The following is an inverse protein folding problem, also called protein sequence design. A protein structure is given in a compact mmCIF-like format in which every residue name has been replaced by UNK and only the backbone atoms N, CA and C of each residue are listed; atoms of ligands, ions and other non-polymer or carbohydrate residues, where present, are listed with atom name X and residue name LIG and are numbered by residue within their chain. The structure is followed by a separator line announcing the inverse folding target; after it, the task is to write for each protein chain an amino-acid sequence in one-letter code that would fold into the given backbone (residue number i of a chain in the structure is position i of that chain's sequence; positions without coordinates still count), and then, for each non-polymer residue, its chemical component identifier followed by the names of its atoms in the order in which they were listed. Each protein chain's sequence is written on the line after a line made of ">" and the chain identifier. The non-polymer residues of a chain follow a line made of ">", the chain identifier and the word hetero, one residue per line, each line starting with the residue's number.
data_IF_727403292733
#
_entry.id   IF_727403292733
#
_cell.length_a   1.000
_cell.length_b   1.000
_cell.length_c   1.000
_cell.angle_alpha   90.00
_cell.angle_beta   90.00
_cell.angle_gamma   90.00
#
_symmetry.space_group_name_H-M   'P 1'
#
loop_
_entity.id
_entity.type
_entity.pdbx_description
1 polymer ?
#
# COMPACT_ATOMS: atom_id res chain seq x y z
N UNK A 1 -1.05 20.14 -21.23
CA UNK A 1 -1.67 20.68 -20.97
C UNK A 1 -2.74 19.65 -19.32
N UNK A 2 -1.36 19.59 -18.58
CA UNK A 2 -1.38 18.68 -17.12
C UNK A 2 -2.84 19.49 -16.64
N UNK A 3 -3.99 18.98 -16.58
CA UNK A 3 -4.94 19.02 -15.66
C UNK A 3 -4.54 18.94 -14.38
N UNK A 4 -5.17 19.42 -13.39
CA UNK A 4 -5.08 18.74 -11.98
C UNK A 4 -5.59 17.23 -12.05
N UNK A 5 -4.60 16.54 -11.19
CA UNK A 5 -4.53 14.96 -11.21
C UNK A 5 -5.45 15.04 -9.17
N UNK A 6 -5.27 15.77 -8.68
CA UNK A 6 -5.82 15.71 -7.50
C UNK A 6 -7.16 16.74 -7.19
N UNK A 7 -8.15 15.94 -6.73
CA UNK A 7 -9.72 17.04 -6.31
C UNK A 7 -8.85 17.06 -4.72
N UNK A 8 -8.51 18.59 -4.90
CA UNK A 8 -8.09 19.44 -3.45
C UNK A 8 -8.87 19.19 -2.71
N UNK A 9 -10.53 19.90 -3.27
CA UNK A 9 -11.65 19.54 -2.23
C UNK A 9 -11.96 18.67 -1.56
N UNK A 10 -12.15 17.64 -2.24
CA UNK A 10 -12.35 16.32 -1.50
C UNK A 10 -11.09 15.39 -0.59
N UNK A 11 -9.79 16.05 -1.11
CA UNK A 11 -9.18 15.56 -0.42
C UNK A 11 -8.97 16.34 1.15
N UNK A 12 -8.89 17.47 1.22
CA UNK A 12 -9.27 18.15 2.29
C UNK A 12 -10.53 18.24 3.26
N UNK A 13 -11.86 17.58 2.07
CA UNK A 13 -12.79 16.73 3.55
C UNK A 13 -12.49 15.41 4.04
N UNK A 14 -11.83 14.66 3.21
CA UNK A 14 -11.54 13.45 4.31
C UNK A 14 -10.32 13.73 4.92
N UNK A 15 -9.49 14.60 4.89
CA UNK A 15 -8.49 14.85 5.87
C UNK A 15 -9.66 15.12 7.53
N UNK A 16 -10.44 16.16 6.75
CA UNK A 16 -11.40 17.17 8.35
C UNK A 16 -11.99 15.98 8.85
N UNK A 17 -12.92 14.75 8.78
CA UNK A 17 -13.56 13.84 8.41
C UNK A 17 -12.55 13.02 9.32
N UNK A 18 -11.38 12.55 9.08
CA UNK A 18 -10.33 11.73 9.32
C UNK A 18 -9.66 12.26 10.96
N UNK A 19 -9.75 13.54 10.74
CA UNK A 19 -9.45 14.55 12.14
C UNK A 19 -10.46 14.18 13.00
N UNK A 20 -11.30 14.08 12.91
CA UNK A 20 -12.62 14.10 13.97
C UNK A 20 -12.57 12.60 14.40
N UNK A 21 -11.71 11.90 14.02
CA UNK A 21 -11.61 10.30 14.77
C UNK A 21 -10.50 9.80 14.88
N UNK A 22 -9.21 10.97 14.50
CA UNK A 22 -8.10 10.50 14.89
C UNK A 22 -7.01 11.49 14.62
N UNK A 23 -6.16 11.19 16.11
CA UNK A 23 -5.55 12.66 16.74
C UNK A 23 -4.09 12.72 15.62
N UNK A 24 -3.58 13.84 15.48
CA UNK A 24 -1.97 14.03 15.04
C UNK A 24 -1.17 12.95 15.14
N UNK A 25 -0.98 13.11 16.96
CA UNK A 25 -0.52 12.65 17.77
C UNK A 25 -0.16 10.24 16.67
N UNK A 26 -1.27 10.32 16.99
CA UNK A 26 -1.71 8.81 16.71
C UNK A 26 -0.93 8.75 15.17
N UNK A 27 -1.63 9.65 14.16
CA UNK A 27 -1.14 9.76 12.84
C UNK A 27 0.51 9.56 12.88
N UNK A 28 1.22 10.71 13.69
CA UNK A 28 2.70 10.35 13.92
C UNK A 28 3.12 9.02 13.96
N UNK A 29 2.42 8.58 15.70
CA UNK A 29 2.85 7.45 15.99
C UNK A 29 2.39 5.76 14.82
N UNK A 30 1.88 5.94 13.68
CA UNK A 30 1.30 5.15 12.46
C UNK A 30 2.50 5.30 11.44
N UNK A 31 3.14 6.61 11.59
CA UNK A 31 4.34 6.80 10.55
C UNK A 31 5.62 6.08 11.35
N UNK A 32 5.75 6.14 11.98
CA UNK A 32 6.71 6.10 12.99
C UNK A 32 7.09 4.13 13.17
N UNK A 33 5.58 3.23 12.88
CA UNK A 33 5.72 2.31 12.82
C UNK A 33 5.69 2.05 11.60
N UNK A 34 5.53 2.41 10.31
CA UNK A 34 6.10 2.44 9.01
C UNK A 34 7.34 2.40 8.87
N UNK A 35 8.24 3.26 9.73
CA UNK A 35 9.37 3.50 9.91
C UNK A 35 10.04 2.25 9.95
N UNK A 36 9.91 1.15 11.61
CA UNK A 36 10.06 0.32 12.00
C UNK A 36 9.77 -0.67 10.80
N UNK A 37 8.30 -0.52 10.30
CA UNK A 37 8.13 -1.87 9.17
C UNK A 37 9.42 -1.31 8.32
N UNK A 38 9.57 -0.25 7.32
CA UNK A 38 10.66 -0.32 6.35
C UNK A 38 11.98 -0.49 6.70
N UNK A 39 12.78 -0.48 7.69
CA UNK A 39 13.66 -0.83 8.44
C UNK A 39 13.72 -2.50 8.67
N UNK A 40 13.00 -3.25 9.10
CA UNK A 40 13.00 -4.55 8.86
C UNK A 40 12.96 -4.96 7.29
N UNK A 41 11.93 -4.11 6.06
CA UNK A 41 12.21 -4.71 5.47
C UNK A 41 13.49 -4.87 4.82
N UNK A 42 13.75 -3.39 4.77
CA UNK A 42 15.40 -3.21 4.34
C UNK A 42 16.41 -4.02 4.52
N UNK A 43 16.24 -4.41 6.30
CA UNK A 43 17.02 -5.77 6.98
C UNK A 43 16.92 -7.08 5.65
N UNK A 44 15.51 -7.66 5.41
CA UNK A 44 15.16 -8.90 5.20
C UNK A 44 15.02 -9.21 3.66
N UNK A 45 15.47 -7.61 2.97
CA UNK A 45 15.14 -8.02 1.99
C UNK A 45 16.74 -7.38 1.35
N UNK A 46 17.48 -6.74 2.10
CA UNK A 46 19.10 -6.46 1.91
C UNK A 46 19.46 -6.77 0.69
N UNK A 47 19.84 -6.03 -0.39
CA UNK A 47 19.75 -6.09 -1.90
C UNK A 47 21.05 -6.18 -2.14
N UNK A 48 21.69 -7.08 -0.97
CA UNK A 48 23.14 -7.43 -1.29
C UNK A 48 23.99 -7.97 -2.61
N UNK A 49 24.73 -7.87 -3.32
CA UNK A 49 24.33 -8.04 -4.55
C UNK A 49 24.22 -9.80 -5.20
N UNK A 50 23.48 -9.63 -5.66
CA UNK A 50 23.91 -11.10 -6.11
C UNK A 50 22.87 -12.49 -5.34
N UNK A 51 22.29 -12.04 -4.71
CA UNK A 51 21.82 -13.20 -3.88
C UNK A 51 20.01 -13.19 -2.99
N UNK A 52 18.94 -13.96 -4.21
CA UNK A 52 18.22 -14.08 -3.52
C UNK A 52 17.85 -14.29 -1.48
N UNK A 53 17.00 -13.06 -0.66
CA UNK A 53 16.43 -13.13 0.23
C UNK A 53 16.18 -15.10 0.61
N UNK A 54 16.50 -15.58 1.89
CA UNK A 54 16.69 -16.95 2.45
C UNK A 54 14.92 -17.03 2.72
N UNK A 55 14.85 -18.26 2.58
CA UNK A 55 13.70 -18.87 2.93
C UNK A 55 12.87 -18.14 4.22
N UNK A 56 13.59 -17.81 5.50
CA UNK A 56 13.15 -17.65 6.77
C UNK A 56 13.11 -16.15 6.99
N UNK A 57 13.87 -15.50 5.64
CA UNK A 57 13.50 -13.96 5.68
C UNK A 57 12.22 -13.31 4.92
N UNK A 58 11.76 -14.27 3.35
CA UNK A 58 10.61 -14.53 2.92
C UNK A 58 9.43 -14.89 3.71
N UNK A 59 9.80 -15.98 4.70
CA UNK A 59 8.21 -15.87 5.69
C UNK A 59 8.15 -14.94 6.54
N UNK A 60 9.32 -14.37 7.08
CA UNK A 60 8.83 -13.06 7.57
C UNK A 60 8.55 -12.01 6.60
N UNK A 61 8.60 -11.33 5.67
CA UNK A 61 8.41 -10.47 5.09
C UNK A 61 6.84 -11.18 4.57
N UNK A 62 6.53 -11.89 4.44
CA UNK A 62 5.49 -12.52 3.73
C UNK A 62 4.56 -12.52 5.05
N UNK A 63 4.84 -12.48 5.88
CA UNK A 63 4.04 -12.16 7.50
C UNK A 63 3.64 -11.15 7.79
N UNK A 64 4.79 -10.01 7.13
CA UNK A 64 4.11 -8.12 7.43
C UNK A 64 3.41 -7.79 6.39
N UNK A 65 2.64 -8.62 5.06
CA UNK A 65 2.10 -7.85 4.58
C UNK A 65 0.92 -8.59 4.57
N UNK A 66 -0.15 -7.42 4.52
CA UNK A 66 -1.37 -7.93 4.88
C UNK A 66 -2.00 -9.24 4.34
N UNK A 67 -1.75 -8.57 2.60
CA UNK A 67 -2.68 -9.73 1.98
C UNK A 67 -2.30 -11.46 1.97
N UNK A 68 -0.70 -11.48 2.76
CA UNK A 68 -0.38 -13.06 2.44
C UNK A 68 0.22 -13.27 3.69
N UNK A 69 0.03 -13.00 5.01
CA UNK A 69 0.11 -13.16 6.28
C UNK A 69 -0.40 -14.59 7.21
N UNK A 70 -1.61 -14.75 6.43
CA UNK A 70 -2.45 -15.82 6.52
C UNK A 70 -2.13 -16.86 5.34
N UNK A 71 -1.34 -17.07 4.19
CA UNK A 71 -1.38 -17.63 3.43
C UNK A 71 0.15 -18.22 2.95
N UNK A 72 1.22 -17.81 3.67
CA UNK A 72 2.12 -17.90 4.06
C UNK A 72 2.67 -19.95 3.59
N UNK A 73 1.82 -20.70 4.06
CA UNK A 73 2.00 -21.66 3.63
C UNK A 73 1.72 -22.31 2.74
N UNK A 74 0.22 -21.66 1.59
CA UNK A 74 -0.06 -21.78 0.56
C UNK A 74 0.74 -21.53 -0.03
N UNK A 75 1.52 -20.05 -0.28
CA UNK A 75 2.27 -19.70 -1.31
C UNK A 75 3.55 -20.47 -1.36
N UNK A 76 3.93 -21.14 -0.23
CA UNK A 76 4.96 -21.58 -0.05
C UNK A 76 4.64 -23.15 -0.92
N UNK A 77 3.56 -24.10 -1.08
CA UNK A 77 3.08 -24.61 -1.18
C UNK A 77 2.90 -24.46 -3.14
N UNK A 78 2.80 -23.56 -3.27
CA UNK A 78 2.17 -23.00 -5.18
C UNK A 78 3.53 -22.75 -5.98
N UNK A 79 4.29 -21.77 -5.03
CA UNK A 79 5.24 -21.16 -5.78
C UNK A 79 6.85 -21.75 -5.13
N UNK A 80 6.75 -22.62 -4.40
CA UNK A 80 8.16 -22.05 -3.60
C UNK A 80 8.83 -21.36 -2.82
N UNK A 81 9.84 -21.20 -1.93
CA UNK A 81 10.17 -20.24 -1.17
C UNK A 81 11.72 -19.60 -2.14
N UNK A 82 12.48 -20.64 -2.85
CA UNK A 82 13.36 -20.28 -3.88
C UNK A 82 13.00 -19.25 -5.07
N UNK A 83 12.13 -19.89 -5.82
CA UNK A 83 11.43 -19.28 -7.31
C UNK A 83 10.57 -18.04 -6.58
N UNK A 84 10.04 -17.65 -5.47
CA UNK A 84 9.43 -16.55 -4.85
C UNK A 84 11.20 -15.71 -4.52
N UNK A 85 11.85 -16.27 -4.18
CA UNK A 85 13.26 -14.93 -3.37
C UNK A 85 13.68 -15.13 -4.90
N UNK A 86 14.06 -15.69 -5.62
CA UNK A 86 14.32 -15.03 -7.10
C UNK A 86 13.91 -13.73 -7.98
N UNK A 87 12.54 -14.04 -7.47
CA UNK A 87 11.50 -13.01 -8.14
C UNK A 87 11.22 -11.69 -7.45
N UNK A 88 11.49 -11.81 -6.03
CA UNK A 88 11.39 -10.28 -5.24
C UNK A 88 12.64 -9.72 -5.62
N UNK A 89 14.37 -10.79 -5.73
CA UNK A 89 15.40 -9.96 -5.62
C UNK A 89 15.26 -9.22 -7.41
N UNK A 90 14.84 -9.93 -8.73
CA UNK A 90 14.49 -9.49 -9.60
C UNK A 90 13.81 -7.99 -9.82
N UNK A 91 12.94 -8.10 -9.27
CA UNK A 91 11.66 -6.97 -8.34
C UNK A 91 12.70 -5.90 -7.90
N UNK A 92 13.36 -6.01 -6.96
CA UNK A 92 14.20 -5.08 -6.28
C UNK A 92 15.16 -4.42 -6.72
N UNK A 93 16.28 -5.27 -7.29
CA UNK A 93 17.61 -5.28 -7.88
C UNK A 93 17.85 -5.20 -9.61
N UNK A 94 16.62 -5.96 -10.28
CA UNK A 94 16.48 -6.12 -11.69
C UNK A 94 17.12 -4.79 -12.50
N UNK A 95 17.94 -5.10 -13.35
CA UNK A 95 18.42 -3.63 -14.22
C UNK A 95 17.19 -3.17 -15.56
N UNK A 96 16.10 -4.49 -15.61
CA UNK A 96 15.52 -3.62 -16.40
C UNK A 96 14.18 -2.55 -15.91
N UNK A 97 13.64 -1.87 -16.89
CA UNK A 97 12.59 -0.84 -16.56
C UNK A 97 11.86 -1.30 -15.34
N UNK A 98 11.34 -0.45 -13.89
CA UNK A 98 10.38 -0.44 -13.18
C UNK A 98 9.33 -1.20 -14.01
N UNK A 99 8.52 -0.96 -14.91
CA UNK A 99 7.28 -1.29 -15.45
C UNK A 99 7.64 -2.70 -16.00
N UNK A 100 8.53 -3.39 -17.20
CA UNK A 100 8.59 -4.42 -17.10
C UNK A 100 8.90 -5.17 -15.35
N UNK A 101 9.69 -4.79 -14.68
CA UNK A 101 9.99 -5.70 -13.61
C UNK A 101 8.85 -6.18 -12.76
N UNK A 102 8.27 -4.96 -12.63
CA UNK A 102 7.02 -4.83 -11.64
C UNK A 102 5.89 -6.06 -12.52
N UNK A 103 5.39 -6.30 -13.91
CA UNK A 103 4.78 -6.95 -14.74
C UNK A 103 5.23 -8.42 -14.75
N UNK A 104 6.68 -8.54 -15.11
CA UNK A 104 7.52 -10.24 -14.50
C UNK A 104 7.28 -10.80 -13.29
N UNK A 105 7.19 -9.64 -12.27
CA UNK A 105 6.77 -10.62 -10.80
C UNK A 105 5.37 -10.93 -10.72
N UNK A 106 4.55 -10.30 -11.26
CA UNK A 106 2.94 -10.45 -11.70
C UNK A 106 2.56 -11.62 -12.30
N UNK A 107 3.47 -11.83 -13.15
CA UNK A 107 3.11 -12.58 -14.55
C UNK A 107 3.87 -13.95 -13.73
N UNK A 108 4.78 -14.36 -13.20
CA UNK A 108 5.56 -15.41 -12.57
C UNK A 108 5.25 -15.98 -11.30
N UNK A 109 4.23 -15.53 -10.63
CA UNK A 109 3.34 -15.69 -9.78
C UNK A 109 2.20 -16.45 -10.26
N UNK A 110 1.89 -16.35 -11.61
CA UNK A 110 0.37 -17.72 -11.71
C UNK A 110 1.01 -19.10 -10.80
N UNK A 111 -0.35 -19.64 -10.17
CA UNK A 111 -1.81 -19.48 -10.58
C UNK A 111 -2.61 -18.15 -9.42
N UNK A 112 -1.35 -18.01 -8.30
CA UNK A 112 -2.31 -17.27 -7.30
C UNK A 112 -3.53 -16.44 -7.98
N UNK A 113 -4.22 -15.66 -6.87
CA UNK A 113 -4.94 -14.42 -7.07
C UNK A 113 -4.43 -13.16 -7.49
N UNK A 114 -4.76 -12.47 -8.83
CA UNK A 114 -3.70 -11.49 -9.03
C UNK A 114 -3.70 -10.04 -8.16
N UNK A 115 -4.41 -10.37 -7.28
CA UNK A 115 -4.32 -9.16 -6.09
C UNK A 115 -3.64 -9.55 -5.40
N UNK A 116 -3.17 -10.68 -4.92
CA UNK A 116 -1.98 -10.87 -3.65
C UNK A 116 -0.64 -11.18 -4.73
N UNK A 117 -0.81 -11.03 -5.77
CA UNK A 117 0.64 -10.98 -6.54
C UNK A 117 1.15 -9.00 -6.43
N UNK A 118 0.29 -8.32 -6.76
CA UNK A 118 0.56 -6.47 -6.87
C UNK A 118 0.52 -5.91 -5.77
N UNK A 119 -0.03 -6.35 -4.83
CA UNK A 119 0.09 -6.39 -3.26
C UNK A 119 1.06 -6.58 -2.72
N UNK A 120 1.56 -7.78 -2.81
CA UNK A 120 3.09 -8.04 -2.19
C UNK A 120 4.20 -7.51 -3.07
N UNK A 121 4.46 -7.64 -4.80
CA UNK A 121 4.99 -6.80 -5.41
C UNK A 121 5.34 -5.58 -4.34
N UNK A 122 3.85 -4.81 -4.06
CA UNK A 122 4.01 -2.78 -4.32
C UNK A 122 4.51 -2.77 -2.63
N UNK A 123 4.48 -3.97 -1.98
CA UNK A 123 4.72 -3.84 0.07
C UNK A 123 6.44 -4.04 -0.34
N UNK A 124 6.11 -5.14 -1.32
CA UNK A 124 8.14 -5.43 -1.20
C UNK A 124 8.91 -3.84 -1.76
N UNK A 125 8.64 -3.52 -2.84
CA UNK A 125 9.02 -2.28 -2.91
C UNK A 125 8.85 -0.83 -2.68
N UNK A 126 7.75 -0.66 -1.85
CA UNK A 126 7.71 0.15 -1.21
C UNK A 126 8.17 0.07 0.14
N UNK A 127 7.83 -0.49 0.69
CA UNK A 127 9.11 -1.02 2.28
C UNK A 127 10.33 -1.09 2.00
N UNK A 128 11.01 -1.10 1.10
CA UNK A 128 12.16 -1.52 0.83
C UNK A 128 13.22 -0.03 0.23
N UNK A 129 11.94 0.72 0.09
CA UNK A 129 12.52 2.02 -0.72
C UNK A 129 11.20 3.26 -0.98
N UNK A 130 10.73 3.75 0.10
CA UNK A 130 9.42 4.62 -0.13
C UNK A 130 10.05 5.92 -0.18
N UNK A 131 11.03 6.32 -0.75
CA UNK A 131 11.11 7.32 -1.48
C UNK A 131 11.16 6.81 -3.04
N UNK A 132 11.23 5.62 -3.43
CA UNK A 132 11.83 5.69 -4.85
C UNK A 132 10.29 4.81 -5.16
N UNK A 133 9.40 4.38 -4.56
CA UNK A 133 8.54 3.26 -4.92
C UNK A 133 7.40 3.65 -3.85
N UNK A 134 6.10 3.02 -4.81
CA UNK A 134 4.53 3.89 -3.92
C UNK A 134 3.89 2.52 -3.54
N UNK A 135 2.91 2.93 -2.52
CA UNK A 135 2.17 1.58 -2.03
C UNK A 135 0.50 1.47 -3.03
N UNK A 136 0.85 0.60 -3.66
CA UNK A 136 -0.51 0.46 -4.10
C UNK A 136 -0.80 -1.11 -3.66
N UNK A 137 -1.44 -1.12 -3.12
CA UNK A 137 -2.66 -2.52 -2.83
C UNK A 137 -4.07 -2.36 -2.97
N UNK A 138 -5.18 -3.32 -3.01
CA UNK A 138 -6.61 -3.41 -3.71
C UNK A 138 -7.01 -1.88 -2.51
N UNK A 139 -6.74 -1.49 -1.32
CA UNK A 139 -7.85 -0.47 -0.81
C UNK A 139 -7.20 0.73 -1.07
N UNK A 140 -5.91 0.57 -1.53
CA UNK A 140 -5.29 2.43 -2.40
C UNK A 140 -6.10 2.34 -3.43
N UNK A 141 -6.11 1.33 -4.57
CA UNK A 141 -6.70 1.05 -6.06
C UNK A 141 -7.03 -0.29 -6.45
N UNK A 142 -8.56 -1.07 -6.57
CA UNK A 142 -8.83 -1.58 -7.03
C UNK A 142 -9.47 -2.31 -8.51
N UNK A 143 -8.22 -2.42 -9.22
CA UNK A 143 -8.79 -2.16 -10.87
C UNK A 143 -9.72 -3.04 -10.83
N UNK A 144 -10.27 -4.23 -10.18
CA UNK A 144 -11.39 -5.32 -10.81
C UNK A 144 -13.04 -4.67 -10.17
N UNK A 145 -12.66 -4.08 -8.90
CA UNK A 145 -14.03 -3.25 -8.72
C UNK A 145 -13.85 -1.80 -9.01
N UNK A 146 -13.07 -0.95 -9.47
CA UNK A 146 -12.59 0.61 -9.67
C UNK A 146 -12.68 0.89 -8.46
N UNK A 147 -12.74 0.75 -7.27
CA UNK A 147 -13.04 0.82 -5.86
C UNK A 147 -11.64 1.46 -4.99
N UNK A 148 -10.97 2.17 -4.28
CA UNK A 148 -10.12 2.41 -2.97
C UNK A 148 -10.13 3.77 -2.71
N UNK A 149 -8.68 4.03 -2.02
CA UNK A 149 -8.33 5.72 -1.29
C UNK A 149 -8.33 6.65 -2.91
N UNK A 150 -7.55 5.85 -3.31
CA UNK A 150 -6.95 6.83 -4.52
C UNK A 150 -8.05 7.56 -5.31
N UNK A 151 -9.05 6.84 -6.30
CA UNK A 151 -10.02 7.43 -7.26
C UNK A 151 -11.09 8.64 -5.76
N UNK A 152 -11.31 8.65 -5.03
CA UNK A 152 -12.12 9.48 -3.78
C UNK A 152 -11.17 10.79 -3.74
N UNK A 153 -10.07 11.18 -4.35
CA UNK A 153 -9.46 11.88 -4.15
C UNK A 153 -8.23 12.55 -5.32
N UNK A 154 -8.43 12.34 -6.46
CA UNK A 154 -7.97 12.13 -7.88
C UNK A 154 -9.18 12.17 -8.86
N UNK A 155 -9.16 13.21 -9.70
CA UNK A 155 -10.16 13.85 -10.26
C UNK A 155 -10.68 12.92 -11.12
N UNK A 156 -12.17 12.75 -11.69
CA UNK A 156 -12.68 11.51 -12.24
C UNK A 156 -11.89 11.09 -13.55
N UNK A 157 -11.33 12.13 -14.20
CA UNK A 157 -10.59 11.91 -15.90
C UNK A 157 -9.72 11.16 -15.45
N UNK A 158 -8.84 11.16 -14.15
CA UNK A 158 -7.54 10.62 -14.15
C UNK A 158 -7.69 9.03 -14.14
N UNK A 159 -7.18 8.68 -15.44
CA UNK A 159 -7.11 6.90 -15.47
C UNK A 159 -6.09 6.52 -14.66
N UNK A 160 -6.36 5.47 -13.43
CA UNK A 160 -5.45 4.68 -13.24
C UNK A 160 -5.12 3.25 -13.37
N UNK A 161 -6.22 2.83 -14.36
CA UNK A 161 -4.97 2.06 -14.84
C UNK A 161 -4.67 1.83 -16.24
N UNK A 162 -3.82 1.38 -15.96
CA UNK A 162 -2.94 1.06 -17.31
C UNK A 162 -2.75 -0.01 -18.31
N UNK A 163 -3.54 -0.45 -18.38
CA UNK A 163 -3.53 -1.89 -19.22
C UNK A 163 -2.77 -3.08 -18.79
N UNK A 164 -1.87 -2.65 -17.75
CA UNK A 164 -1.19 -3.99 -17.69
C UNK A 164 -0.36 -3.78 -15.92
N UNK A 165 -0.73 -5.12 -15.39
CA UNK A 165 -0.20 -4.26 -13.89
C UNK A 165 1.14 -3.74 -13.72
N UNK A 166 2.20 -3.70 -14.16
CA UNK A 166 3.50 -2.58 -14.24
C UNK A 166 3.10 -1.46 -14.78
N UNK A 167 2.25 -1.07 -15.98
CA UNK A 167 1.95 0.44 -15.86
C UNK A 167 0.76 0.55 -15.11
N UNK A 168 -0.71 0.07 -14.49
CA UNK A 168 -0.97 0.55 -13.35
C UNK A 168 -0.34 0.75 -12.73
N UNK A 169 0.72 0.24 -12.10
CA UNK A 169 1.53 0.36 -10.80
C UNK A 169 1.87 2.07 -10.74
N UNK A 170 2.68 2.20 -11.79
CA UNK A 170 3.26 3.51 -12.40
C UNK A 170 1.80 4.64 -12.23
N UNK A 171 0.23 4.12 -12.87
CA UNK A 171 -0.20 5.92 -12.60
C UNK A 171 -0.33 5.77 -11.37
N UNK A 172 -0.43 4.53 -10.58
CA UNK A 172 -0.87 4.78 -9.00
C UNK A 172 -0.10 5.45 -8.55
N UNK A 173 1.21 5.02 -8.76
CA UNK A 173 2.52 5.96 -8.41
C UNK A 173 2.46 7.34 -8.36
N UNK A 174 2.49 7.87 -9.76
CA UNK A 174 2.02 8.86 -10.53
C UNK A 174 0.88 9.83 -9.47
N UNK A 175 -0.64 9.25 -9.30
CA UNK A 175 -1.23 9.84 -8.67
C UNK A 175 -1.32 10.12 -6.94
N UNK A 176 -0.40 9.12 -6.55
CA UNK A 176 -0.30 9.02 -5.15
C UNK A 176 0.99 10.24 -4.94
N UNK A 177 2.34 10.43 -6.07
CA UNK A 177 3.04 11.50 -5.92
C UNK A 177 2.14 12.79 -6.50
N UNK A 178 1.28 12.81 -7.04
CA UNK A 178 0.23 14.15 -6.66
C UNK A 178 -0.18 14.50 -5.50
N UNK A 179 -0.47 13.23 -4.58
CA UNK A 179 -1.92 13.51 -3.67
C UNK A 179 -0.78 13.78 -2.50
N UNK A 180 1.14 13.39 -2.68
CA UNK A 180 1.71 13.81 -1.34
C UNK A 180 1.76 15.32 -1.45
N UNK A 181 2.60 15.87 -3.29
CA UNK A 181 2.58 17.49 -3.30
C UNK A 181 1.33 18.10 -2.69
N UNK A 182 0.28 17.72 -2.94
CA UNK A 182 -0.86 18.44 -3.02
C UNK A 182 -1.28 18.85 -1.23
N UNK A 183 -0.84 17.64 -0.81
CA UNK A 183 -0.97 17.38 0.60
C UNK A 183 -0.47 18.10 1.70
N UNK A 184 1.43 18.27 0.93
CA UNK A 184 2.30 18.86 1.29
C UNK A 184 1.85 20.63 1.32
N UNK A 185 1.22 20.97 0.15
CA UNK A 185 0.75 22.54 -0.15
C UNK A 185 -0.23 22.70 0.67
N UNK A 186 -1.24 21.67 0.96
CA UNK A 186 -2.40 22.56 1.34
C UNK A 186 -2.41 21.78 3.06
N UNK A 187 -1.13 21.20 3.59
CA UNK A 187 -0.85 21.25 5.25
C UNK A 187 -1.42 20.00 5.34
N UNK A 188 -1.95 18.95 4.57
CA UNK A 188 -2.70 17.41 5.39
C UNK A 188 -1.74 16.55 5.50
N UNK A 189 -0.84 16.21 4.61
CA UNK A 189 0.12 15.35 4.40
C UNK A 189 1.24 15.43 5.62
N UNK A 190 1.74 16.46 6.06
CA UNK A 190 2.42 16.67 7.21
C UNK A 190 2.57 16.03 8.24
N UNK A 191 1.99 14.50 8.08
CA UNK A 191 2.05 13.59 8.80
C UNK A 191 3.38 13.06 8.77
N UNK A 192 3.48 12.59 10.55
CA UNK A 192 5.28 12.36 10.72
C UNK A 192 6.33 12.65 10.04
N UNK A 193 8.08 12.04 10.49
CA UNK A 193 8.58 13.02 9.83
C UNK A 193 9.68 12.13 8.45
N UNK A 194 8.69 11.43 8.17
CA UNK A 194 9.14 10.43 7.28
C UNK A 194 8.45 10.30 5.73
N UNK A 195 8.88 9.18 4.92
CA UNK A 195 8.56 9.23 3.40
C UNK A 195 6.95 8.74 3.38
N UNK A 196 6.15 8.45 4.77
CA UNK A 196 4.94 7.77 4.89
C UNK A 196 3.43 9.01 4.85
N UNK A 197 3.64 9.98 4.84
CA UNK A 197 2.74 10.29 4.85
C UNK A 197 1.31 10.63 4.26
N UNK A 198 1.67 10.25 2.39
CA UNK A 198 0.72 10.00 1.80
C UNK A 198 -0.24 8.61 2.11
N UNK A 199 0.80 7.81 2.45
CA UNK A 199 0.25 6.35 2.49
C UNK A 199 -0.91 6.00 3.95
N UNK A 200 -0.26 6.87 5.29
CA UNK A 200 -1.16 7.29 6.06
C UNK A 200 -2.41 7.70 6.04
N UNK A 201 -2.31 9.14 5.10
CA UNK A 201 -3.38 9.97 4.45
C UNK A 201 -4.41 8.63 3.86
N UNK A 202 -3.72 8.21 2.51
CA UNK A 202 -4.41 7.14 2.10
C UNK A 202 -5.38 6.17 2.78
N UNK A 203 -4.58 5.67 3.88
CA UNK A 203 -4.92 4.58 4.94
C UNK A 203 -6.53 5.48 5.62
N UNK A 204 -6.07 6.35 5.78
CA UNK A 204 -7.38 7.89 6.72
C UNK A 204 -8.71 7.75 5.53
N UNK A 205 -8.38 8.32 4.03
CA UNK A 205 -8.97 8.34 3.28
C UNK A 205 -9.89 7.07 3.28
N UNK A 206 -9.56 5.99 3.01
CA UNK A 206 -10.31 4.33 2.67
C UNK A 206 -10.84 4.44 3.86
N UNK A 207 -10.32 4.50 5.28
CA UNK A 207 -11.19 4.24 6.80
C UNK A 207 -12.64 5.03 6.71
N UNK A 208 -12.34 6.33 6.37
CA UNK A 208 -13.35 7.37 6.39
C UNK A 208 -14.13 6.64 5.46
N UNK A 209 -14.22 6.39 4.22
CA UNK A 209 -15.44 5.65 2.71
C UNK A 209 -15.81 4.64 3.62
N UNK A 210 -15.08 3.37 4.25
CA UNK A 210 -15.23 2.38 4.80
C UNK A 210 -16.29 2.79 5.71
N UNK A 211 -16.08 3.63 6.88
CA UNK A 211 -17.42 3.99 7.56
C UNK A 211 -18.37 4.44 7.25
N UNK A 212 -18.78 5.49 6.00
CA UNK A 212 -19.72 5.95 5.08
C UNK A 212 -20.33 4.72 4.72
N UNK A 213 -19.71 4.20 4.03
CA UNK A 213 -20.39 3.22 3.08
C UNK A 213 -20.94 2.34 3.89
N UNK A 214 -20.06 1.52 5.32
CA UNK A 214 -20.96 0.89 5.63
C UNK A 214 -22.44 1.37 7.04
N UNK A 215 -22.13 2.55 6.86
CA UNK A 215 -22.60 2.80 7.98
C UNK A 215 -24.42 3.40 7.27
N UNK A 216 -23.76 3.37 5.81
CA UNK A 216 -25.35 3.15 5.13
C UNK A 216 -25.95 2.32 4.76
N UNK A 217 -25.45 1.01 5.00
CA UNK A 217 -25.96 -0.18 4.75
C UNK A 217 -26.46 -1.38 6.03
N UNK A 218 -25.92 -0.46 7.33
CA UNK A 218 -26.38 -1.43 8.52
C UNK A 218 -27.17 -0.55 9.90
N UNK A 219 -28.16 -1.64 10.59
CA UNK A 219 -28.65 -0.93 11.44
C UNK A 219 -27.86 -0.85 12.80
N UNK A 220 -28.25 0.00 14.58
CA UNK A 220 -27.19 0.37 15.17
C UNK A 220 -26.57 -0.82 16.05
N UNK A 221 -26.58 -2.33 15.55
CA UNK A 221 -26.12 -3.30 16.53
C UNK A 221 -24.86 -4.22 15.71
N UNK A 222 -24.66 -3.25 14.33
CA UNK A 222 -23.48 -3.85 13.71
C UNK A 222 -22.16 -2.78 13.82
N UNK A 223 -22.44 -1.76 14.91
CA UNK A 223 -21.59 -0.16 15.03
C UNK A 223 -19.91 -1.01 15.79
N UNK A 224 -20.89 -2.29 16.09
CA UNK A 224 -19.39 -3.20 17.30
C UNK A 224 -18.69 -4.03 16.28
N UNK A 225 -18.29 -3.57 14.98
CA UNK A 225 -17.38 -4.84 13.46
C UNK A 225 -16.35 -3.95 13.33
N UNK A 226 -16.59 -3.16 13.22
CA UNK A 226 -15.41 -2.13 12.55
C UNK A 226 -14.34 -1.94 13.86
N UNK A 227 -13.07 -1.76 13.60
CA UNK A 227 -12.47 -1.58 14.56
C UNK A 227 -12.52 0.55 13.82
N UNK A 228 -11.50 0.67 15.22
CA UNK A 228 -11.41 2.50 15.23
C UNK A 228 -10.48 2.90 14.64
N UNK A 229 -10.59 3.88 13.71
CA UNK A 229 -10.06 4.59 12.64
C UNK A 229 -8.15 4.12 12.98
N UNK A 230 -7.81 4.67 13.83
CA UNK A 230 -6.24 4.55 14.14
C UNK A 230 -6.08 2.73 14.09
N UNK A 231 -7.14 1.84 14.19
CA UNK A 231 -6.51 0.45 14.15
C UNK A 231 -6.61 -0.19 12.93
N UNK A 232 -7.57 0.25 12.30
CA UNK A 232 -7.83 0.23 10.68
C UNK A 232 -6.80 0.78 9.43
N UNK A 233 -6.58 1.80 9.88
CA UNK A 233 -5.36 2.25 9.47
C UNK A 233 -4.06 1.61 9.85
N UNK A 234 -3.79 1.05 10.84
CA UNK A 234 -2.82 -0.06 11.22
C UNK A 234 -2.95 -1.24 10.79
N UNK A 235 -4.06 -1.80 10.39
CA UNK A 235 -4.43 -2.97 9.46
C UNK A 235 -4.11 -3.37 8.17
N UNK A 236 -4.63 -1.54 7.31
CA UNK A 236 -4.68 -1.61 6.05
C UNK A 236 -3.05 -1.46 5.52
N UNK A 237 -2.21 -0.80 6.51
CA UNK A 237 -0.80 -0.79 6.54
C UNK A 237 0.20 -1.55 7.06
N UNK A 238 -0.31 -3.11 7.33
CA UNK A 238 0.16 -4.22 7.73
C UNK A 238 0.98 -4.07 8.99
N UNK A 239 1.08 -2.91 9.83
CA UNK A 239 1.84 -2.93 11.29
C UNK A 239 0.85 -3.28 12.61
N UNK A 240 0.04 -3.32 12.01
CA UNK A 240 -0.75 -3.97 13.33
C UNK A 240 -0.57 -5.06 14.20
N UNK A 241 -0.15 -5.02 14.91
CA UNK A 241 0.43 -6.15 16.03
C UNK A 241 1.50 -7.12 14.59
N UNK A 242 2.40 -6.27 14.50
CA UNK A 242 3.83 -7.14 13.43
C UNK A 242 4.48 -7.95 14.46
N UNK A 243 4.60 -9.27 14.69
CA UNK A 243 5.52 -9.93 15.20
C UNK A 243 6.93 -9.67 15.20
N UNK A 244 7.56 -9.06 16.32
CA UNK A 244 8.78 -8.52 16.56
C UNK A 244 9.58 -9.79 16.24
#
# INVERSE_FOLDING_TARGET
>A
MTGAVVDTAAAQEFMREALAKITLDELDRIADELEAKHARFRALLDPAPGRPPAPDALRAVLRSVFATRRRVGELFAQVGAEPLGVRIHELLAGRAPLRERFQAFVDGLDPLPQHLRFDLASECLHYTDPARYWLWTRWVWDPATRTGALPLVTMEEFDLDGGSAGATYLRVGEATAFVHETGQAAGFTAIGRGGFGADVYLACVYGVYVFTTIRMRMTQEFNRVIPPLPELCRRLLGVHRMDS
#
